data_IF_284275074617
#
_entry.id   IF_284275074617
#
_cell.length_a   1.000
_cell.length_b   1.000
_cell.length_c   1.000
_cell.angle_alpha   90.00
_cell.angle_beta   90.00
_cell.angle_gamma   90.00
#
_symmetry.space_group_name_H-M   'P 1'
#
loop_
_entity.id
_entity.type
_entity.pdbx_description
1 polymer ?
#
# COMPACT_ATOMS: atom_id res chain seq x y z
N UNK A 1 -16.05 21.20 2.33
CA UNK A 1 -15.28 21.18 1.62
C UNK A 1 -14.48 20.11 1.53
N UNK A 2 -14.47 19.36 0.15
CA UNK A 2 -14.40 18.14 -0.12
C UNK A 2 -12.34 18.10 0.11
N UNK A 3 -11.67 17.92 0.64
CA UNK A 3 -10.33 18.07 0.50
C UNK A 3 -9.50 17.26 -0.73
N UNK A 4 -9.51 18.04 -1.12
CA UNK A 4 -8.51 17.76 -2.63
C UNK A 4 -7.24 17.24 -3.00
N UNK A 5 -7.52 15.86 -1.55
CA UNK A 5 -6.29 14.96 -1.43
C UNK A 5 -6.36 14.30 -2.82
N UNK A 6 -4.86 13.26 -3.38
CA UNK A 6 -4.95 12.70 -4.27
C UNK A 6 -4.28 11.81 -3.72
N UNK A 7 -3.75 11.31 -2.57
CA UNK A 7 -3.78 10.17 -2.04
C UNK A 7 -4.18 9.95 -0.72
N UNK A 8 -4.60 8.98 -0.01
CA UNK A 8 -5.15 8.99 1.56
C UNK A 8 -4.61 7.89 1.79
N UNK A 9 -3.71 7.86 2.87
CA UNK A 9 -3.52 6.49 3.55
C UNK A 9 -3.63 6.40 4.54
N UNK A 10 -4.44 5.51 4.82
CA UNK A 10 -4.74 4.93 6.37
C UNK A 10 -4.42 3.51 7.21
N UNK A 11 -3.81 3.47 8.36
CA UNK A 11 -3.86 1.94 9.23
C UNK A 11 -4.91 2.10 10.23
N UNK A 12 -4.46 0.57 10.38
CA UNK A 12 -5.84 0.57 11.86
C UNK A 12 -6.62 1.01 11.14
N UNK A 13 -7.36 0.39 10.33
CA UNK A 13 -9.02 0.77 9.27
C UNK A 13 -9.98 -0.30 10.08
N UNK A 14 -9.75 -1.09 10.66
CA UNK A 14 -10.73 -1.86 11.13
C UNK A 14 -11.81 -1.93 10.21
N UNK A 15 -11.11 -2.67 9.23
CA UNK A 15 -12.75 -2.96 7.94
C UNK A 15 -12.79 -4.54 7.73
N UNK A 16 -14.17 -4.76 7.36
CA UNK A 16 -14.04 -6.08 7.05
C UNK A 16 -14.53 -6.28 5.61
N UNK A 17 -14.02 -7.11 4.64
CA UNK A 17 -14.89 -7.48 3.32
C UNK A 17 -16.53 -7.23 3.06
N UNK A 18 -17.50 -7.26 4.61
CA UNK A 18 -18.67 -6.72 4.45
C UNK A 18 -18.93 -5.14 3.69
N UNK A 19 -17.37 -4.22 4.20
CA UNK A 19 -17.61 -2.83 3.83
C UNK A 19 -17.05 -2.64 2.58
N UNK A 20 -18.19 -1.82 1.68
CA UNK A 20 -17.59 -2.30 0.39
C UNK A 20 -16.67 -0.48 0.33
N UNK A 21 -15.66 -0.31 -0.74
CA UNK A 21 -15.36 1.19 -1.15
C UNK A 21 -15.86 1.90 -1.51
N UNK A 22 -16.91 2.01 -1.67
CA UNK A 22 -17.59 3.13 -2.58
C UNK A 22 -18.90 3.60 -1.52
N UNK A 23 -18.44 2.79 0.09
CA UNK A 23 -19.20 3.63 1.51
C UNK A 23 -18.13 4.15 1.76
N UNK A 24 -16.63 4.12 1.56
CA UNK A 24 -15.94 4.81 2.37
C UNK A 24 -15.36 6.02 1.79
N UNK A 25 -15.23 5.84 0.16
CA UNK A 25 -14.86 6.80 -0.29
C UNK A 25 -16.13 7.24 -1.76
N UNK A 26 -16.21 8.62 -2.34
CA UNK A 26 -16.66 9.13 -2.99
C UNK A 26 -16.30 8.51 -4.64
N UNK A 27 -17.19 8.68 -5.40
CA UNK A 27 -16.23 7.68 -6.89
C UNK A 27 -15.13 8.94 -7.52
N UNK A 28 -14.42 8.36 -8.09
CA UNK A 28 -12.99 8.45 -8.50
C UNK A 28 -12.13 8.33 -7.67
N UNK A 29 -11.94 7.27 -7.06
CA UNK A 29 -11.00 6.64 -5.81
C UNK A 29 -10.90 4.62 -6.54
N UNK A 30 -9.30 4.97 -6.68
CA UNK A 30 -8.99 3.38 -6.71
C UNK A 30 -8.40 3.21 -5.14
N UNK A 31 -9.21 2.12 -4.78
CA UNK A 31 -8.87 1.95 -3.27
C UNK A 31 -8.00 0.86 -3.25
N UNK A 32 -7.13 0.21 -2.35
CA UNK A 32 -6.36 -0.72 -2.23
C UNK A 32 -6.17 -0.91 -0.54
N UNK A 33 -6.82 -1.98 -0.01
CA UNK A 33 -6.84 -2.58 0.96
C UNK A 33 -6.13 -3.77 1.28
N UNK A 34 -5.78 -3.85 2.75
CA UNK A 34 -5.65 -5.90 3.39
C UNK A 34 -6.51 -5.21 4.69
N UNK A 35 -7.46 -6.41 4.65
CA UNK A 35 -8.49 -6.75 5.83
C UNK A 35 -7.89 -7.96 6.55
N UNK A 36 -7.81 -7.70 8.16
CA UNK A 36 -7.44 -8.58 8.50
C UNK A 36 -8.85 -9.73 8.43
N UNK A 37 -8.05 -10.97 8.31
CA UNK A 37 -9.21 -12.06 7.97
C UNK A 37 -9.89 -12.65 9.41
N UNK A 38 -11.27 -12.74 9.64
CA UNK A 38 -12.00 -12.76 10.28
C UNK A 38 -13.11 -11.35 11.44
N UNK A 39 -13.60 -11.99 12.16
CA UNK A 39 -14.46 -11.06 12.71
C UNK A 39 -13.93 -10.41 13.74
N UNK A 40 -12.18 -10.31 13.85
CA UNK A 40 -11.38 -9.48 15.19
C UNK A 40 -11.75 -8.49 15.08
N UNK A 41 -11.73 -7.90 13.75
CA UNK A 41 -11.95 -6.35 13.43
C UNK A 41 -10.78 -5.52 14.03
N UNK A 42 -9.45 -5.82 15.00
CA UNK A 42 -8.41 -5.22 15.04
C UNK A 42 -7.06 -5.54 13.67
N UNK A 43 -6.80 -4.11 13.23
CA UNK A 43 -6.43 -3.74 12.16
C UNK A 43 -6.12 -3.04 10.63
N UNK A 44 -5.63 -3.66 10.00
CA UNK A 44 -6.15 -3.36 8.67
C UNK A 44 -5.30 -2.08 7.92
N UNK A 45 -4.62 -2.35 6.84
CA UNK A 45 -4.11 -0.95 5.83
C UNK A 45 -5.01 -0.66 4.53
N UNK A 46 -4.56 0.92 4.01
CA UNK A 46 -5.75 1.58 3.15
C UNK A 46 -4.90 2.05 2.42
N UNK A 47 -4.81 2.28 0.83
CA UNK A 47 -4.08 3.25 0.36
C UNK A 47 -5.40 3.91 -0.77
N UNK A 48 -5.88 4.89 -0.81
CA UNK A 48 -6.72 5.20 -1.87
C UNK A 48 -6.00 6.43 -2.58
N UNK A 49 -6.49 6.28 -3.85
CA UNK A 49 -5.48 7.33 -5.08
C UNK A 49 -6.66 7.57 -5.87
N UNK A 50 -6.35 8.93 -6.00
CA UNK A 50 -7.48 9.48 -7.52
C UNK A 50 -7.32 9.02 -8.12
N UNK A 51 -8.42 8.24 -9.58
CA UNK A 51 -8.10 7.67 -10.78
C UNK A 51 -7.66 8.49 -11.90
N UNK A 52 -7.37 9.37 -11.97
CA UNK A 52 -6.41 10.71 -12.61
C UNK A 52 -5.27 10.14 -12.82
N UNK A 53 -5.08 9.25 -11.37
CA UNK A 53 -3.28 9.02 -11.63
C UNK A 53 -3.52 7.80 -11.92
N UNK A 54 -2.06 6.86 -12.31
CA UNK A 54 -1.51 5.60 -12.87
C UNK A 54 -1.04 4.91 -11.51
N UNK A 55 -1.64 3.98 -11.38
CA UNK A 55 -1.80 3.45 -10.16
C UNK A 55 -1.09 1.52 -10.68
N UNK A 56 0.16 1.07 -10.23
CA UNK A 56 0.56 0.12 -10.11
C UNK A 56 0.58 -0.65 -9.30
N UNK A 57 -0.12 -1.55 -8.17
CA UNK A 57 0.28 -2.14 -7.21
C UNK A 57 1.29 -3.29 -7.30
N UNK A 58 1.95 -2.81 -6.38
CA UNK A 58 3.41 -4.19 -6.40
C UNK A 58 2.66 -5.52 -5.39
N UNK A 59 2.47 -6.77 -6.37
CA UNK A 59 2.32 -7.36 -5.40
C UNK A 59 3.42 -8.68 -5.21
N UNK A 60 4.19 -9.10 -6.72
CA UNK A 60 5.10 -9.89 -7.25
C UNK A 60 6.19 -10.15 -5.50
N UNK A 61 6.25 -8.88 -4.64
CA UNK A 61 7.57 -8.45 -3.22
C UNK A 61 6.62 -9.01 -2.27
N UNK A 62 5.39 -9.12 -2.34
CA UNK A 62 4.42 -9.47 -1.35
C UNK A 62 4.81 -10.50 -0.82
N UNK A 63 5.01 -11.61 -1.51
CA UNK A 63 5.48 -13.39 -0.90
C UNK A 63 6.15 -13.31 -0.39
N UNK A 64 7.36 -12.65 0.02
CA UNK A 64 8.91 -11.94 0.82
C UNK A 64 8.10 -12.21 2.80
N UNK A 65 6.85 -11.53 2.92
CA UNK A 65 6.04 -11.07 4.02
C UNK A 65 4.93 -12.05 4.27
N UNK A 66 4.88 -12.58 5.18
CA UNK A 66 3.35 -12.79 5.76
C UNK A 66 2.43 -11.45 6.27
N UNK A 67 3.60 -10.58 6.32
CA UNK A 67 2.56 -9.10 7.59
C UNK A 67 0.98 -9.02 6.51
N UNK A 68 0.38 -8.53 7.04
CA UNK A 68 -1.47 -9.07 6.40
C UNK A 68 -1.30 -7.41 6.32
N UNK A 69 -0.53 -6.25 6.65
CA UNK A 69 -0.26 -5.11 6.94
C UNK A 69 -0.05 -4.10 6.50
N UNK A 70 0.98 -4.61 4.87
CA UNK A 70 1.77 -3.55 4.10
C UNK A 70 1.18 -3.55 2.62
N UNK A 71 1.12 -2.33 2.50
CA UNK A 71 1.00 -2.52 0.68
C UNK A 71 2.00 -1.48 0.27
N UNK A 72 2.34 -2.44 -1.10
CA UNK A 72 3.26 -1.13 -1.76
C UNK A 72 2.42 -0.73 -3.22
N UNK A 73 2.70 0.27 -3.44
CA UNK A 73 1.51 1.21 -4.79
C UNK A 73 3.08 1.89 -5.46
N UNK A 74 3.29 1.68 -7.00
CA UNK A 74 4.07 2.90 -7.86
C UNK A 74 2.79 3.96 -8.18
N UNK A 75 2.74 4.99 -7.65
CA UNK A 75 1.92 6.15 -8.28
C UNK A 75 2.72 6.95 -9.02
N UNK A 76 1.99 6.92 -10.26
CA UNK A 76 2.75 8.13 -11.47
C UNK A 76 1.93 9.50 -11.31
N UNK A 77 2.37 10.27 -11.32
CA UNK A 77 1.86 12.01 -11.10
C UNK A 77 3.00 12.19 -11.96
N UNK A 78 2.07 12.97 -13.22
CA UNK A 78 2.38 13.21 -14.44
C UNK A 78 3.91 12.49 -14.89
N UNK A 79 5.11 13.19 -14.50
CA UNK A 79 6.30 12.46 -15.35
C UNK A 79 6.93 12.16 -13.69
N UNK A 80 6.74 11.89 -12.57
CA UNK A 80 7.24 11.81 -11.94
C UNK A 80 6.31 10.19 -10.94
N UNK A 81 6.99 9.56 -10.60
CA UNK A 81 6.64 8.18 -9.99
C UNK A 81 6.79 7.87 -8.46
N UNK A 82 6.24 7.57 -7.71
CA UNK A 82 6.24 7.75 -6.33
C UNK A 82 5.68 6.19 -5.87
N UNK A 83 6.83 5.51 -5.18
CA UNK A 83 6.64 4.45 -4.58
C UNK A 83 6.06 4.48 -3.05
N UNK A 84 4.66 4.50 -2.75
CA UNK A 84 3.71 4.45 -1.89
C UNK A 84 4.14 3.17 -0.64
N UNK A 85 4.17 3.50 0.43
CA UNK A 85 3.97 2.09 1.34
C UNK A 85 3.48 2.15 2.11
N UNK A 86 2.38 2.00 2.32
CA UNK A 86 1.35 1.87 3.76
C UNK A 86 1.73 0.87 4.28
N UNK A 87 2.03 1.29 5.67
CA UNK A 87 2.29 -0.50 6.84
C UNK A 87 1.98 0.30 8.41
N UNK A 88 1.02 -0.50 8.95
CA UNK A 88 1.15 -0.76 9.94
C UNK A 88 2.12 -1.77 10.54
N UNK A 89 3.23 -1.16 11.71
CA UNK A 89 3.61 -1.39 12.60
C UNK A 89 3.04 -1.88 14.45
N UNK A 90 2.80 -3.38 14.42
CA UNK A 90 2.15 -3.66 15.68
C UNK A 90 2.99 -2.82 16.97
N UNK A 91 2.90 -2.20 18.22
CA UNK A 91 3.42 -2.04 19.38
C UNK A 91 4.31 -3.44 19.93
N UNK A 92 3.49 -4.79 19.72
CA UNK A 92 4.32 -6.17 20.14
C UNK A 92 4.99 -6.80 19.35
N UNK A 93 5.15 -6.30 17.81
CA UNK A 93 6.26 -6.54 17.13
C UNK A 93 7.75 -7.25 17.35
N UNK A 94 8.21 -8.29 17.04
CA UNK A 94 9.25 -8.69 17.61
C UNK A 94 10.98 -8.21 16.66
N UNK A 95 12.05 -8.42 17.31
CA UNK A 95 12.80 -7.88 16.37
C UNK A 95 12.50 -8.56 14.54
N UNK A 96 13.00 -9.31 14.63
CA UNK A 96 12.84 -10.56 13.44
C UNK A 96 11.60 -10.26 12.56
N UNK A 97 10.20 -9.82 13.18
CA UNK A 97 9.40 -9.50 12.49
C UNK A 97 9.08 -7.88 11.95
N UNK A 98 10.21 -7.11 12.54
CA UNK A 98 10.53 -5.63 12.22
C UNK A 98 11.15 -5.48 11.42
N UNK A 99 12.55 -6.73 11.19
CA UNK A 99 13.36 -6.59 10.19
C UNK A 99 12.95 -6.95 8.83
N UNK A 100 11.72 -8.49 9.36
CA UNK A 100 11.40 -8.66 7.71
C UNK A 100 10.72 -7.28 7.30
N UNK A 101 9.91 -6.54 7.54
CA UNK A 101 9.32 -5.35 6.52
C UNK A 101 10.06 -4.71 6.12
N UNK A 102 11.94 -4.46 7.18
CA UNK A 102 12.37 -3.40 6.52
C UNK A 102 13.00 -4.49 5.50
N UNK A 103 13.39 -5.77 5.53
CA UNK A 103 13.92 -6.03 4.28
C UNK A 103 13.22 -6.37 2.99
N UNK A 104 12.09 -6.18 3.60
CA UNK A 104 10.92 -6.39 2.49
C UNK A 104 10.89 -4.88 1.56
N UNK A 105 10.97 -3.89 2.10
CA UNK A 105 11.16 -2.32 1.76
C UNK A 105 12.36 -2.27 1.00
N UNK A 106 13.24 -2.79 1.62
CA UNK A 106 14.41 -2.64 1.14
C UNK A 106 14.96 -3.69 -0.53
N UNK A 107 13.85 -4.66 -0.41
CA UNK A 107 13.96 -5.07 -1.51
C UNK A 107 13.12 -4.51 -2.87
N UNK A 108 11.79 -3.84 -2.35
CA UNK A 108 11.16 -3.17 -3.56
C UNK A 108 11.74 -1.71 -3.97
N UNK A 109 12.70 -1.25 -3.05
CA UNK A 109 13.39 0.12 -3.49
C UNK A 109 14.36 -0.81 -4.71
N UNK A 110 15.07 -1.73 -4.11
CA UNK A 110 16.51 -2.07 -5.33
C UNK A 110 15.46 -2.61 -6.28
N UNK A 111 14.80 -3.23 -6.44
CA UNK A 111 13.62 -4.00 -7.77
C UNK A 111 13.68 -2.32 -8.47
N UNK A 112 12.28 -1.43 -7.80
CA UNK A 112 11.95 -0.33 -8.12
C UNK A 112 13.08 0.52 -9.53
N UNK A 113 14.26 0.39 -8.51
CA UNK A 113 15.75 1.26 -9.01
C UNK A 113 16.07 0.68 -10.17
N UNK A 114 16.16 -0.61 -10.13
CA UNK A 114 16.78 -1.80 -10.87
C UNK A 114 15.79 -1.55 -12.93
N UNK A 115 14.39 -1.85 -12.32
CA UNK A 115 13.86 -1.51 -13.21
C UNK A 115 13.91 0.18 -14.30
N UNK A 116 13.98 0.72 -13.33
CA UNK A 116 13.76 2.55 -13.77
C UNK A 116 15.07 2.18 -14.71
N UNK A 117 16.24 2.14 -14.50
CA UNK A 117 17.01 1.60 -14.67
C UNK A 117 17.52 1.28 -16.25
N UNK A 118 16.39 0.06 -16.34
CA UNK A 118 16.94 -0.83 -17.45
C UNK A 118 15.75 0.19 -18.80
N UNK A 119 15.10 0.62 -18.24
CA UNK A 119 14.15 1.49 -19.24
C UNK A 119 15.04 2.79 -19.46
N UNK A 120 15.63 2.78 -18.69
CA UNK A 120 16.76 4.05 -19.33
C UNK A 120 17.68 3.82 -20.12
N UNK A 121 18.28 2.83 -20.61
CA UNK A 121 19.12 2.04 -21.20
C UNK A 121 18.22 1.33 -22.69
N UNK A 122 17.08 1.09 -22.48
CA UNK A 122 16.39 1.14 -24.33
C UNK A 122 15.85 1.80 -24.67
#
# INVERSE_FOLDING_TARGET
MESEYDMIALTETFLTSSVSNGELFPPGFHVVRKDRPGDCGWGGVLLAIRDRHNVKIVTDIVSMTDDKELIFAIVTFKNVKVLCCVVYLPPNYKDEQYLNVLTCIENVICTSLEYQYRLELA
#
